data_IF_354279241096
#
_entry.id   IF_354279241096
#
_cell.length_a   1.000
_cell.length_b   1.000
_cell.length_c   1.000
_cell.angle_alpha   90.00
_cell.angle_beta   90.00
_cell.angle_gamma   90.00
#
_symmetry.space_group_name_H-M   'P 1'
#
loop_
_entity.id
_entity.type
_entity.pdbx_description
1 polymer ?
#
# COMPACT_ATOMS: atom_id res chain seq x y z
N UNK A 1 -49.58 13.90 -22.01
CA UNK A 1 -48.11 14.28 -22.14
C UNK A 1 -47.49 14.66 -20.92
N UNK A 2 -47.71 13.51 -20.06
CA UNK A 2 -46.85 13.88 -18.63
C UNK A 2 -46.03 12.22 -18.18
N UNK A 3 -46.13 11.67 -18.42
CA UNK A 3 -46.02 9.92 -17.92
C UNK A 3 -44.48 9.72 -18.85
N UNK A 4 -44.15 10.44 -20.00
CA UNK A 4 -42.58 10.29 -20.49
C UNK A 4 -41.59 11.23 -19.63
N UNK A 5 -42.41 11.96 -19.05
CA UNK A 5 -41.28 13.03 -18.13
C UNK A 5 -40.58 12.31 -16.74
N UNK A 6 -41.88 11.47 -16.30
CA UNK A 6 -41.27 10.42 -15.16
C UNK A 6 -40.35 9.42 -15.08
N UNK A 7 -40.63 8.70 -16.50
CA UNK A 7 -39.40 7.62 -16.55
C UNK A 7 -38.22 8.15 -17.22
N UNK A 8 -37.90 9.11 -17.93
CA UNK A 8 -36.79 10.06 -18.00
C UNK A 8 -35.74 10.36 -16.47
N UNK A 9 -36.60 10.94 -15.63
CA UNK A 9 -35.75 11.23 -14.90
C UNK A 9 -35.55 9.86 -13.56
N UNK A 10 -36.39 9.27 -13.73
CA UNK A 10 -35.96 8.02 -13.06
C UNK A 10 -34.41 7.29 -14.04
N UNK A 11 -34.82 7.06 -14.83
CA UNK A 11 -33.26 6.59 -15.78
C UNK A 11 -32.20 7.43 -14.98
N UNK A 12 -32.37 8.84 -15.29
CA UNK A 12 -31.04 9.59 -15.05
C UNK A 12 -30.25 9.28 -13.76
N UNK A 13 -31.46 9.22 -12.13
CA UNK A 13 -30.86 8.71 -10.56
C UNK A 13 -30.53 7.52 -11.04
N UNK A 14 -30.86 6.19 -11.82
CA UNK A 14 -30.20 5.26 -12.25
C UNK A 14 -28.96 5.08 -12.16
N UNK A 15 -28.59 5.43 -13.12
CA UNK A 15 -26.87 6.30 -13.92
C UNK A 15 -26.09 6.79 -13.06
N UNK A 16 -26.98 8.04 -12.12
CA UNK A 16 -25.80 8.51 -10.91
C UNK A 16 -25.57 7.43 -9.84
N UNK A 17 -26.48 6.57 -9.40
CA UNK A 17 -26.21 6.55 -8.05
C UNK A 17 -25.60 4.57 -8.69
N UNK A 18 -25.32 4.63 -9.49
CA UNK A 18 -24.92 3.26 -10.14
C UNK A 18 -23.04 3.69 -10.05
N UNK A 19 -22.53 4.40 -10.24
CA UNK A 19 -21.95 5.24 -10.84
C UNK A 19 -20.70 5.30 -9.23
N UNK A 20 -21.36 5.62 -7.99
CA UNK A 20 -20.89 5.87 -7.02
C UNK A 20 -20.54 4.27 -5.92
N UNK A 21 -20.79 3.36 -6.50
CA UNK A 21 -21.05 2.02 -5.83
C UNK A 21 -19.82 1.01 -6.16
N UNK A 22 -18.58 1.64 -6.70
CA UNK A 22 -17.01 1.09 -6.65
C UNK A 22 -15.83 1.67 -6.21
N UNK A 23 -16.14 2.53 -5.27
CA UNK A 23 -15.28 3.01 -4.50
C UNK A 23 -16.04 2.73 -2.62
N UNK A 24 -16.30 1.53 -2.48
CA UNK A 24 -15.67 0.98 -1.28
C UNK A 24 -14.69 1.19 -0.62
N UNK A 25 -14.18 2.24 0.39
CA UNK A 25 -12.88 2.36 1.03
C UNK A 25 -12.57 0.65 1.39
N UNK A 26 -11.73 0.11 0.47
CA UNK A 26 -10.62 -0.46 0.79
C UNK A 26 -10.41 -0.43 2.90
N UNK A 27 -10.64 -1.94 3.32
CA UNK A 27 -10.61 -1.67 4.54
C UNK A 27 -8.92 -1.28 4.62
N UNK A 28 -9.15 0.02 5.23
CA UNK A 28 -7.38 0.33 5.90
C UNK A 28 -7.00 -1.04 7.11
N UNK A 29 -5.44 -1.67 6.32
CA UNK A 29 -5.36 -2.44 7.50
C UNK A 29 -5.17 -1.84 8.92
N UNK A 30 -5.34 -2.77 10.02
CA UNK A 30 -5.08 -2.44 11.61
C UNK A 30 -3.77 -1.94 11.92
N UNK A 31 -3.47 -0.85 12.60
CA UNK A 31 -2.45 0.20 12.52
C UNK A 31 -1.01 -0.43 13.05
N UNK A 32 -1.38 -1.79 13.88
CA UNK A 32 -0.51 -2.67 14.35
C UNK A 32 0.07 -3.23 13.02
N UNK A 33 -0.76 -4.00 12.43
CA UNK A 33 -0.33 -5.18 11.23
C UNK A 33 0.56 -3.96 10.52
N UNK A 34 -0.15 -2.87 10.08
CA UNK A 34 0.29 -2.10 9.11
C UNK A 34 1.91 -1.29 9.25
N UNK A 35 2.21 -1.27 11.03
CA UNK A 35 3.17 -1.00 11.09
C UNK A 35 4.41 -2.65 11.75
N UNK A 36 3.94 -3.14 12.25
CA UNK A 36 4.73 -4.43 12.43
C UNK A 36 5.24 -4.95 10.62
N UNK A 37 4.31 -4.80 9.63
CA UNK A 37 4.75 -5.22 8.72
C UNK A 37 6.19 -4.29 8.20
N UNK A 38 5.70 -3.17 8.14
CA UNK A 38 6.68 -2.12 7.59
C UNK A 38 8.20 -2.42 8.42
N UNK A 39 7.79 -2.60 9.67
CA UNK A 39 9.48 -2.57 10.43
C UNK A 39 10.35 -3.78 10.27
N UNK A 40 9.08 -5.15 9.79
CA UNK A 40 9.75 -6.27 9.81
C UNK A 40 10.51 -5.82 8.11
N UNK A 41 9.96 -5.84 7.07
CA UNK A 41 10.36 -5.05 5.66
C UNK A 41 11.19 -4.00 6.39
N UNK A 42 11.30 -2.98 6.42
CA UNK A 42 12.36 -1.83 6.51
C UNK A 42 13.33 -2.48 7.31
N UNK A 43 13.67 -3.78 8.51
CA UNK A 43 14.49 -4.41 9.15
C UNK A 43 15.26 -4.86 8.16
N UNK A 44 15.04 -5.58 7.12
CA UNK A 44 15.46 -6.70 5.99
C UNK A 44 16.28 -5.61 5.04
N UNK A 45 15.52 -4.50 4.75
CA UNK A 45 16.32 -3.16 4.07
C UNK A 45 16.96 -2.64 4.60
N UNK A 46 16.93 -2.44 5.80
CA UNK A 46 18.13 -1.98 6.78
C UNK A 46 19.76 -2.96 6.61
N UNK A 47 19.39 -4.26 6.81
CA UNK A 47 20.57 -5.20 6.37
C UNK A 47 21.32 -5.37 5.23
N UNK A 48 20.27 -4.97 4.07
CA UNK A 48 21.31 -4.52 3.21
C UNK A 48 21.98 -2.81 3.14
N UNK A 49 21.25 -2.19 3.51
CA UNK A 49 22.00 -1.01 3.47
C UNK A 49 23.52 -1.06 4.36
N UNK A 50 23.34 -1.78 5.32
CA UNK A 50 24.63 -2.20 6.21
C UNK A 50 25.49 -3.06 5.74
N UNK A 51 25.44 -4.31 4.62
CA UNK A 51 26.04 -4.75 3.68
C UNK A 51 26.55 -4.01 2.28
N UNK A 52 25.69 -2.72 2.24
CA UNK A 52 26.17 -1.64 1.07
C UNK A 52 25.87 -2.19 -0.18
N UNK A 53 24.64 -3.16 -0.06
CA UNK A 53 24.18 -3.32 -1.45
C UNK A 53 24.00 -2.11 -2.03
N UNK A 54 23.92 -2.08 -3.70
CA UNK A 54 23.17 -1.45 -4.68
C UNK A 54 21.91 -1.34 -4.55
N UNK A 55 20.71 0.20 -4.46
CA UNK A 55 19.52 -0.06 -4.40
C UNK A 55 18.84 -0.88 -5.83
N UNK A 56 19.61 -0.78 -7.25
CA UNK A 56 18.87 -2.15 -7.98
C UNK A 56 19.04 -3.11 -7.22
N UNK A 57 20.15 -3.99 -6.54
CA UNK A 57 19.45 -5.28 -6.09
C UNK A 57 18.91 -5.27 -4.74
N UNK A 58 18.41 -4.37 -3.93
CA UNK A 58 17.22 -4.04 -3.05
C UNK A 58 16.37 -4.34 -3.50
N UNK A 59 15.92 -3.49 -4.65
CA UNK A 59 14.51 -3.34 -5.22
C UNK A 59 13.98 -4.86 -5.80
N UNK A 60 15.02 -5.66 -5.84
CA UNK A 60 14.96 -7.29 -7.01
C UNK A 60 14.74 -8.04 -5.72
N UNK A 61 15.20 -7.84 -4.22
CA UNK A 61 14.80 -8.54 -3.32
C UNK A 61 13.81 -8.57 -3.08
N UNK A 62 13.30 -7.19 -2.67
CA UNK A 62 12.30 -6.98 -2.01
C UNK A 62 11.25 -7.13 -2.88
N UNK A 63 11.26 -7.36 -3.92
CA UNK A 63 10.07 -7.78 -4.94
C UNK A 63 9.74 -9.41 -4.89
N UNK A 64 10.82 -10.07 -5.05
CA UNK A 64 11.35 -11.09 -4.12
C UNK A 64 10.59 -11.98 -2.53
N UNK A 65 10.97 -10.86 -2.30
CA UNK A 65 10.50 -10.84 -0.47
C UNK A 65 9.05 -11.07 -0.26
N UNK A 66 8.29 -10.03 -1.47
CA UNK A 66 7.07 -10.03 -1.59
C UNK A 66 6.29 -11.02 -2.25
N UNK A 67 6.60 -11.43 -3.09
CA UNK A 67 6.49 -12.49 -3.60
C UNK A 67 6.06 -13.60 -3.33
N UNK A 68 6.74 -13.94 -1.93
CA UNK A 68 7.07 -15.30 -1.04
C UNK A 68 6.18 -15.35 0.15
N UNK A 69 5.50 -13.75 0.18
CA UNK A 69 4.28 -13.99 1.53
C UNK A 69 3.18 -14.37 1.10
N UNK A 70 2.28 -15.07 2.13
CA UNK A 70 1.10 -15.53 2.16
C UNK A 70 0.33 -14.15 2.36
N UNK A 71 -1.26 -14.11 1.37
CA UNK A 71 -2.30 -13.82 1.58
C UNK A 71 -2.04 -11.72 1.46
N UNK A 72 -3.05 -11.42 3.04
CA UNK A 72 -2.86 -9.95 3.14
C UNK A 72 -1.63 -9.62 3.32
N UNK A 73 -0.27 -9.78 4.03
CA UNK A 73 1.01 -9.76 4.28
C UNK A 73 1.57 -9.57 2.60
N UNK A 74 1.19 -10.75 1.92
CA UNK A 74 1.72 -10.26 0.36
C UNK A 74 0.60 -9.11 -0.23
N UNK A 75 -0.60 -8.89 0.03
CA UNK A 75 -1.20 -7.81 -0.54
C UNK A 75 -0.80 -6.56 -0.23
N UNK A 76 -0.43 -6.33 0.77
CA UNK A 76 0.17 -5.21 1.95
C UNK A 76 1.47 -5.25 1.47
N UNK A 77 2.44 -6.09 1.32
CA UNK A 77 3.82 -5.37 0.83
C UNK A 77 3.79 -5.14 -0.60
N UNK A 78 3.03 -5.75 -1.40
CA UNK A 78 2.92 -5.36 -2.56
C UNK A 78 2.71 -3.86 -2.96
N UNK A 79 1.59 -3.41 -2.78
CA UNK A 79 0.57 -2.18 -2.87
C UNK A 79 0.92 -1.07 -1.66
N UNK A 80 1.64 -1.38 -0.58
CA UNK A 80 2.12 -0.71 0.33
C UNK A 80 3.67 -0.40 0.21
N UNK A 81 4.73 -1.24 1.04
CA UNK A 81 5.64 -1.69 0.72
C UNK A 81 6.54 -1.68 -0.19
N UNK A 82 6.71 -2.39 -1.03
CA UNK A 82 7.12 -2.44 -2.07
C UNK A 82 7.31 -1.46 -3.36
N UNK A 83 6.56 -0.32 -3.45
CA UNK A 83 6.70 0.85 -4.51
C UNK A 83 7.72 1.80 -3.38
N UNK A 84 7.38 1.67 -2.12
CA UNK A 84 8.12 2.88 -1.53
C UNK A 84 9.87 2.18 -0.93
N UNK A 85 10.34 1.30 -1.00
CA UNK A 85 11.70 0.68 -1.19
C UNK A 85 12.57 1.22 -1.67
N UNK A 86 12.50 2.38 -2.01
CA UNK A 86 13.68 3.28 -2.81
C UNK A 86 13.92 4.32 -1.35
N UNK A 87 12.94 4.47 -1.41
CA UNK A 87 12.49 5.88 -0.03
C UNK A 87 13.02 5.36 1.31
N UNK A 88 12.44 3.81 1.48
CA UNK A 88 13.10 3.36 2.88
C UNK A 88 14.52 3.08 2.47
N UNK A 89 15.06 2.80 1.94
CA UNK A 89 16.65 2.35 1.60
C UNK A 89 17.43 3.81 2.06
N UNK A 90 16.37 4.92 1.11
CA UNK A 90 17.32 6.10 1.54
C UNK A 90 17.23 6.56 2.60
N UNK A 91 16.18 6.55 3.91
CA UNK A 91 16.24 6.90 4.97
C UNK A 91 16.68 5.99 5.73
N UNK A 92 16.80 4.41 5.68
CA UNK A 92 17.28 3.95 6.67
C UNK A 92 18.71 4.05 6.69
N UNK A 93 19.30 4.50 5.91
CA UNK A 93 21.21 5.41 6.24
C UNK A 93 21.20 5.82 6.99
N UNK A 94 19.75 6.81 7.59
CA UNK A 94 20.36 7.80 8.94
C UNK A 94 18.97 7.42 10.05
N UNK A 95 18.00 6.64 9.66
CA UNK A 95 16.95 6.42 10.83
C UNK A 95 17.02 4.82 11.24
N UNK A 96 16.02 4.37 12.17
CA UNK A 96 15.97 2.93 12.24
C UNK A 96 14.61 2.99 11.52
N UNK A 97 14.43 1.32 11.70
CA UNK A 97 12.96 0.74 11.12
C UNK A 97 11.73 1.11 11.60
N UNK A 98 11.84 1.35 12.77
CA UNK A 98 10.62 1.89 13.54
C UNK A 98 10.62 3.67 13.37
N UNK A 99 11.62 4.59 12.82
CA UNK A 99 11.56 5.76 12.51
C UNK A 99 11.14 6.29 11.50
N UNK A 100 11.83 5.40 10.51
CA UNK A 100 11.35 4.99 8.77
C UNK A 100 9.59 4.99 8.91
N UNK A 101 8.71 3.52 9.29
CA UNK A 101 8.01 3.42 9.57
C UNK A 101 6.70 4.71 9.87
N UNK A 102 7.30 5.26 11.27
CA UNK A 102 6.81 6.20 11.94
C UNK A 102 6.52 7.75 10.67
N UNK A 103 7.77 7.68 9.44
CA UNK A 103 7.89 8.85 8.68
C UNK A 103 6.56 8.85 7.14
N UNK A 104 6.29 7.38 7.45
CA UNK A 104 5.48 6.61 6.33
C UNK A 104 3.88 6.50 6.56
N UNK A 105 3.63 6.74 7.68
CA UNK A 105 2.75 6.97 8.70
C UNK A 105 2.04 5.45 8.66
N UNK A 106 3.10 4.25 8.46
CA UNK A 106 2.75 2.98 9.28
C UNK A 106 2.46 2.76 10.62
N UNK A 107 3.47 3.48 11.16
CA UNK A 107 3.46 3.84 12.66
C UNK A 107 3.39 5.34 12.29
#
# INVERSE_FOLDING_TARGET
>A
MKTTLVLTLLFCIGVTAYAQRTHEPEPEPDNEFACDSCITFATVIKDYVDERLPLDEVERDADVLCNILPGELRDFCDHELLPKTDRIFEELHKHTPQEVCGHLDFC
#
